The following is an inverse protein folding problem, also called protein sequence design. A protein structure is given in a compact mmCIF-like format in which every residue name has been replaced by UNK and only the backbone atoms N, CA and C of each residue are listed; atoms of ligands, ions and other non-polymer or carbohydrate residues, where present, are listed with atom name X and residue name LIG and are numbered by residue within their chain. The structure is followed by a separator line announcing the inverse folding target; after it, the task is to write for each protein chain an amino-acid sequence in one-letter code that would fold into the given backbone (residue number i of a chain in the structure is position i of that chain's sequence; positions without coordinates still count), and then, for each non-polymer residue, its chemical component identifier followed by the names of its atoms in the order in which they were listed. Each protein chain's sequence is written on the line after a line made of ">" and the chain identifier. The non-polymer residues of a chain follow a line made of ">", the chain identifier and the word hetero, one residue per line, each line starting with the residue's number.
data_IF_623428960635
#
_entry.id   IF_623428960635
#
_cell.length_a   1.000
_cell.length_b   1.000
_cell.length_c   1.000
_cell.angle_alpha   90.00
_cell.angle_beta   90.00
_cell.angle_gamma   90.00
#
_symmetry.space_group_name_H-M   'P 1'
#
loop_
_entity.id
_entity.type
_entity.pdbx_description
1 polymer ?
#
# COMPACT_ATOMS: atom_id res chain seq x y z
N UNK A 1 -1.26 9.87 -42.49
CA UNK A 1 -2.69 9.75 -41.16
C UNK A 1 -2.47 9.08 -39.72
N UNK A 2 -2.65 10.61 -39.01
CA UNK A 2 -2.91 9.87 -37.76
C UNK A 2 -2.55 11.11 -36.79
N UNK A 3 -3.50 12.24 -37.15
CA UNK A 3 -2.99 13.44 -36.48
C UNK A 3 -3.16 13.23 -34.89
N UNK A 4 -2.11 13.42 -34.25
CA UNK A 4 -2.16 13.87 -32.77
C UNK A 4 -3.57 14.53 -31.88
N UNK A 5 -4.59 14.00 -31.21
CA UNK A 5 -5.46 14.98 -30.25
C UNK A 5 -4.66 15.07 -29.30
N UNK A 6 -4.29 16.63 -29.41
CA UNK A 6 -4.18 17.82 -28.37
C UNK A 6 -5.24 17.79 -27.86
N UNK A 7 -5.43 16.78 -26.38
CA UNK A 7 -7.04 17.86 -25.77
C UNK A 7 -6.34 19.06 -24.91
N UNK A 8 -6.82 19.72 -25.75
CA UNK A 8 -6.63 21.48 -24.91
C UNK A 8 -8.08 21.50 -24.46
N UNK A 9 -7.82 21.42 -22.73
CA UNK A 9 -9.17 21.65 -21.97
C UNK A 9 -8.48 22.67 -21.79
N UNK A 10 -9.68 23.44 -22.42
CA UNK A 10 -10.19 25.26 -22.11
C UNK A 10 -10.26 25.24 -20.39
N UNK A 11 -9.24 25.56 -19.52
CA UNK A 11 -9.91 26.25 -17.89
C UNK A 11 -10.43 28.00 -18.36
N UNK A 12 -12.22 27.37 -18.64
CA UNK A 12 -12.89 29.02 -18.70
C UNK A 12 -12.33 29.73 -16.96
N UNK A 13 -11.84 30.43 -16.92
CA UNK A 13 -11.59 31.23 -15.55
C UNK A 13 -12.84 32.38 -16.03
N UNK A 14 -13.53 32.22 -15.11
CA UNK A 14 -14.55 32.88 -14.64
C UNK A 14 -14.16 33.88 -14.08
N UNK A 15 -13.35 35.64 -14.04
CA UNK A 15 -13.76 36.08 -13.02
C UNK A 15 -14.88 36.89 -12.60
N UNK A 16 -15.06 36.82 -11.49
CA UNK A 16 -16.49 37.25 -10.96
C UNK A 16 -16.45 39.35 -11.39
N UNK A 17 -16.79 39.64 -11.70
CA UNK A 17 -17.43 41.18 -11.80
C UNK A 17 -17.74 41.42 -10.94
N UNK A 18 -17.77 42.35 -9.76
CA UNK A 18 -18.22 43.00 -8.78
C UNK A 18 -18.51 44.25 -9.16
N UNK A 19 -19.97 44.07 -9.46
CA UNK A 19 -20.95 45.53 -9.17
C UNK A 19 -21.20 45.71 -7.88
N UNK A 20 -20.22 46.75 -7.46
CA UNK A 20 -20.74 47.39 -6.25
C UNK A 20 -21.81 48.53 -6.46
N UNK A 21 -22.86 47.23 -5.58
CA UNK A 21 -24.22 48.24 -5.03
C UNK A 21 -24.46 48.16 -3.69
N UNK A 22 -24.76 49.37 -3.18
CA UNK A 22 -24.61 49.91 -1.42
C UNK A 22 -26.13 49.55 -1.69
N UNK A 23 -26.33 47.89 -0.69
CA UNK A 23 -27.63 47.96 -0.25
C UNK A 23 -27.30 46.94 0.98
N UNK A 24 -28.15 47.65 2.31
CA UNK A 24 -27.97 46.98 4.07
C UNK A 24 -28.89 45.70 3.91
N UNK A 25 -28.32 44.30 3.77
CA UNK A 25 -29.03 43.29 3.57
C UNK A 25 -27.82 42.15 4.33
N UNK A 26 -28.70 41.12 5.13
CA UNK A 26 -27.38 40.01 6.02
C UNK A 26 -26.46 39.83 5.37
N UNK A 27 -25.44 39.43 6.04
CA UNK A 27 -24.15 39.01 5.27
C UNK A 27 -23.91 37.27 6.01
N UNK A 28 -25.07 37.10 5.52
CA UNK A 28 -25.29 35.00 5.69
C UNK A 28 -25.80 35.29 4.55
N UNK A 29 -25.21 34.27 3.33
CA UNK A 29 -25.59 33.52 2.65
C UNK A 29 -24.53 33.81 1.12
N UNK A 30 -23.29 33.53 2.06
CA UNK A 30 -22.25 33.08 0.46
C UNK A 30 -22.85 31.43 0.27
N UNK A 31 -22.25 31.05 -0.70
CA UNK A 31 -22.82 29.72 -1.09
C UNK A 31 -21.46 28.75 -0.16
N UNK A 32 -22.21 28.09 0.62
CA UNK A 32 -20.89 26.71 1.07
C UNK A 32 -19.94 26.77 0.25
N UNK A 33 -18.64 27.06 0.35
CA UNK A 33 -17.51 26.47 -0.21
C UNK A 33 -17.42 25.41 0.25
N UNK A 34 -17.89 24.25 -0.28
CA UNK A 34 -18.33 23.22 0.10
C UNK A 34 -16.62 22.15 -0.14
N UNK A 35 -16.00 22.02 1.30
CA UNK A 35 -14.92 21.35 0.68
C UNK A 35 -15.31 19.74 -0.13
N UNK A 36 -14.81 19.62 -1.21
CA UNK A 36 -14.85 18.83 -2.03
C UNK A 36 -14.33 18.06 -3.02
N UNK A 37 -13.69 17.03 -3.06
CA UNK A 37 -12.85 16.63 -3.99
C UNK A 37 -13.97 16.00 -5.12
N UNK A 38 -13.34 15.91 -6.64
CA UNK A 38 -14.07 16.31 -7.54
C UNK A 38 -13.29 15.32 -8.46
N UNK A 39 -11.84 14.79 -8.42
CA UNK A 39 -11.52 13.77 -8.89
C UNK A 39 -10.08 13.59 -8.60
N UNK A 40 -9.25 12.64 -8.44
CA UNK A 40 -8.00 11.89 -8.60
C UNK A 40 -7.54 11.60 -9.62
N UNK A 41 -6.02 12.21 -10.52
CA UNK A 41 -5.72 12.29 -11.65
C UNK A 41 -5.37 10.77 -11.98
N UNK A 42 -5.31 9.67 -10.71
CA UNK A 42 -5.31 8.08 -10.83
C UNK A 42 -6.22 7.11 -9.76
N UNK A 43 -6.97 6.61 -10.00
CA UNK A 43 -7.29 5.69 -9.13
C UNK A 43 -6.89 5.01 -8.25
N UNK A 44 -5.08 4.60 -9.11
CA UNK A 44 -3.91 3.58 -8.25
C UNK A 44 -2.93 4.02 -8.48
N UNK A 45 -2.20 4.02 -7.51
CA UNK A 45 -0.82 4.30 -7.50
C UNK A 45 0.26 3.55 -6.70
N UNK A 46 1.67 3.86 -6.84
CA UNK A 46 2.71 3.16 -5.77
C UNK A 46 2.71 4.21 -4.57
N UNK A 47 3.12 3.53 -3.27
CA UNK A 47 3.41 4.03 -2.34
C UNK A 47 4.97 4.79 -2.65
N UNK A 48 4.86 6.32 -2.28
CA UNK A 48 5.80 7.43 -2.97
C UNK A 48 5.42 8.07 -3.97
N UNK A 49 4.41 7.22 -5.02
CA UNK A 49 3.68 8.08 -6.30
C UNK A 49 3.34 9.90 -5.87
N UNK A 50 3.76 10.60 -6.93
CA UNK A 50 2.97 12.05 -6.41
C UNK A 50 1.37 11.70 -7.06
N UNK A 51 0.36 11.97 -6.81
CA UNK A 51 -1.03 11.94 -7.21
C UNK A 51 -1.51 13.40 -7.44
N UNK A 52 -2.44 14.21 -7.66
CA UNK A 52 -3.01 15.22 -7.76
C UNK A 52 -4.76 14.84 -7.44
N UNK A 53 -5.18 15.66 -6.43
CA UNK A 53 -6.47 15.84 -6.66
C UNK A 53 -7.16 17.10 -6.73
N UNK A 54 -8.27 17.01 -7.24
CA UNK A 54 -8.51 18.50 -7.98
C UNK A 54 -9.87 18.57 -6.85
N UNK A 55 -10.55 19.63 -6.73
CA UNK A 55 -11.82 20.22 -5.71
C UNK A 55 -11.78 21.79 -5.81
N UNK A 56 -12.62 21.62 -4.43
CA UNK A 56 -13.10 22.34 -4.07
C UNK A 56 -12.79 22.68 -2.75
N UNK A 57 -12.46 24.18 -1.66
CA UNK A 57 -12.72 24.20 -0.88
C UNK A 57 -11.35 23.65 0.09
N UNK A 58 -10.31 23.29 -0.52
CA UNK A 58 -9.05 22.86 0.14
C UNK A 58 -8.31 24.32 0.80
N UNK A 59 -8.10 25.32 0.62
CA UNK A 59 -7.62 26.63 0.78
C UNK A 59 -6.57 26.87 0.45
N UNK A 60 -6.23 28.28 -0.01
CA UNK A 60 -4.49 28.09 -0.35
C UNK A 60 -3.63 27.98 0.18
N UNK A 61 -3.47 27.31 0.87
CA UNK A 61 -2.07 26.85 2.00
C UNK A 61 -2.61 25.62 2.88
N UNK A 62 -1.73 24.67 2.85
CA UNK A 62 -2.00 23.45 3.77
C UNK A 62 -2.35 23.76 5.05
N UNK A 63 -1.53 25.05 5.78
CA UNK A 63 -1.44 24.50 7.31
C UNK A 63 -1.83 23.49 8.16
N UNK A 64 -2.96 22.97 8.55
CA UNK A 64 -3.01 21.91 9.44
C UNK A 64 -3.74 20.82 9.05
N UNK A 65 -4.48 21.14 7.42
CA UNK A 65 -5.18 20.36 6.22
C UNK A 65 -4.10 19.10 5.65
N UNK A 66 -4.88 18.38 5.76
CA UNK A 66 -4.15 17.71 5.00
C UNK A 66 -4.99 16.27 4.08
N UNK A 67 -3.94 14.89 3.66
CA UNK A 67 -5.15 13.97 2.93
C UNK A 67 -4.99 12.84 3.60
N UNK A 68 -5.89 12.37 3.99
CA UNK A 68 -5.94 11.14 4.52
C UNK A 68 -6.20 9.81 3.69
N UNK A 69 -5.37 8.84 3.45
CA UNK A 69 -5.69 7.82 3.25
C UNK A 69 -5.93 6.68 3.55
N UNK A 70 -7.32 6.51 3.71
CA UNK A 70 -8.33 5.78 4.78
C UNK A 70 -7.84 6.42 6.09
N UNK A 71 -6.81 5.75 7.16
CA UNK A 71 -6.33 6.59 8.13
C UNK A 71 -4.93 6.95 8.61
N UNK A 72 -4.63 6.91 7.49
CA UNK A 72 -2.99 7.30 7.23
C UNK A 72 -3.14 8.56 6.63
N UNK A 73 -2.62 10.07 7.60
CA UNK A 73 -2.68 11.28 7.14
C UNK A 73 -1.38 11.06 6.28
N UNK A 74 -1.62 11.61 5.14
CA UNK A 74 -0.36 12.18 4.54
C UNK A 74 0.64 13.27 5.18
N UNK A 75 1.87 13.36 4.68
CA UNK A 75 2.86 14.22 5.21
C UNK A 75 3.63 14.94 4.27
N UNK A 76 3.67 14.56 3.22
CA UNK A 76 4.34 14.92 1.73
C UNK A 76 3.72 15.58 0.69
N UNK A 77 4.07 16.88 0.17
CA UNK A 77 2.85 17.70 -0.61
C UNK A 77 3.96 17.94 -1.58
N UNK A 78 3.79 18.21 -2.67
CA UNK A 78 4.36 18.81 -3.48
C UNK A 78 3.51 20.29 -4.05
N UNK A 79 2.54 20.16 -3.59
CA UNK A 79 1.83 21.72 -3.93
C UNK A 79 0.53 21.44 -3.21
N UNK A 80 -0.06 23.10 -2.80
CA UNK A 80 -1.19 22.65 -2.13
C UNK A 80 -2.26 24.30 -2.53
N UNK A 81 -2.94 23.98 -2.97
CA UNK A 81 -4.16 25.32 -3.68
C UNK A 81 -5.69 25.43 -3.59
N UNK A 82 -6.42 26.24 -3.22
CA UNK A 82 -7.55 26.13 -3.07
C UNK A 82 -8.41 25.14 -3.72
N UNK A 83 -8.01 24.58 -5.18
CA UNK A 83 -8.41 23.55 -6.33
C UNK A 83 -7.75 22.60 -6.24
N UNK A 84 -6.44 22.35 -6.10
CA UNK A 84 -5.35 21.69 -6.27
C UNK A 84 -4.63 21.25 -5.42
N UNK A 85 -4.60 19.96 -4.85
CA UNK A 85 -3.35 19.28 -3.81
C UNK A 85 -2.44 17.75 -4.86
N UNK A 86 -0.99 18.20 -4.75
CA UNK A 86 -0.47 17.73 -4.66
C UNK A 86 0.59 16.83 -4.41
N UNK A 87 0.20 15.71 -3.57
CA UNK A 87 0.77 14.85 -2.80
C UNK A 87 0.84 13.46 -2.64
N UNK A 88 2.31 13.10 -2.35
CA UNK A 88 3.01 11.90 -2.29
C UNK A 88 1.82 10.98 -1.38
N UNK A 89 1.82 10.15 -2.26
CA UNK A 89 1.22 8.55 -1.24
C UNK A 89 1.47 8.20 -0.14
N UNK A 90 1.67 8.15 1.08
CA UNK A 90 2.45 8.01 2.52
C UNK A 90 2.55 6.62 2.71
N UNK A 91 3.84 6.60 3.32
CA UNK A 91 4.16 5.28 3.98
C UNK A 91 3.18 4.38 4.73
N UNK A 92 2.76 2.83 4.36
CA UNK A 92 1.77 2.40 5.14
C UNK A 92 0.47 2.78 4.34
N UNK A 93 0.20 3.55 3.38
CA UNK A 93 -1.14 3.37 2.57
C UNK A 93 -1.60 2.09 2.49
N UNK A 94 -2.78 2.03 2.81
CA UNK A 94 -3.38 0.60 2.23
C UNK A 94 -4.75 0.98 1.40
N UNK A 95 -4.95 0.42 0.11
CA UNK A 95 -6.24 0.72 -0.81
C UNK A 95 -7.79 1.07 0.22
N UNK A 96 -8.05 1.76 -0.18
CA UNK A 96 -9.66 2.18 0.42
C UNK A 96 -10.05 3.73 -0.37
N UNK A 97 -10.23 4.79 1.08
CA UNK A 97 -10.86 5.66 0.97
C UNK A 97 -9.97 6.95 0.63
N UNK A 98 -9.58 7.77 0.10
CA UNK A 98 -8.91 9.11 0.36
C UNK A 98 -10.08 10.09 0.04
N UNK A 99 -9.73 10.79 1.14
CA UNK A 99 -10.19 12.68 1.46
C UNK A 99 -9.07 13.59 2.30
N UNK A 100 -10.03 14.51 2.00
CA UNK A 100 -9.17 15.84 2.13
C UNK A 100 -9.90 16.66 3.42
N UNK A 101 -8.95 16.82 4.63
CA UNK A 101 -9.60 17.15 6.07
C UNK A 101 -9.45 19.06 6.27
N UNK A 102 -9.84 19.54 6.35
CA UNK A 102 -9.91 21.23 6.14
C UNK A 102 -10.31 21.95 7.08
N UNK A 103 -9.97 22.53 8.27
CA UNK A 103 -10.66 22.87 9.54
C UNK A 103 -11.57 21.55 10.42
N UNK A 104 -11.18 20.59 10.22
CA UNK A 104 -12.07 19.28 10.59
C UNK A 104 -13.06 19.35 9.85
N UNK A 105 -13.30 20.00 9.04
CA UNK A 105 -14.19 19.33 8.25
C UNK A 105 -13.57 18.35 7.33
N UNK A 106 -14.45 16.86 6.95
CA UNK A 106 -13.74 15.88 6.04
C UNK A 106 -14.32 16.18 4.56
N UNK A 107 -13.60 16.25 3.56
CA UNK A 107 -14.07 16.03 2.44
C UNK A 107 -15.57 14.75 2.15
N UNK A 108 -16.33 14.66 0.95
CA UNK A 108 -16.62 12.84 0.54
C UNK A 108 -14.88 12.35 0.27
N UNK A 109 -15.36 11.40 0.41
CA UNK A 109 -14.58 9.78 0.14
C UNK A 109 -14.60 9.24 -1.37
N UNK A 110 -12.94 8.95 -2.12
CA UNK A 110 -12.95 8.71 -3.37
C UNK A 110 -12.39 7.43 -2.87
N UNK A 111 -12.51 5.99 -3.74
CA UNK A 111 -11.76 5.05 -3.47
C UNK A 111 -10.69 5.25 -4.64
N UNK A 112 -9.48 4.55 -3.83
CA UNK A 112 -8.02 4.86 -4.05
C UNK A 112 -7.51 3.38 -4.20
N UNK A 113 -6.78 2.57 -5.13
CA UNK A 113 -5.93 1.64 -4.83
C UNK A 113 -4.60 1.72 -4.64
N UNK A 114 -3.92 1.77 -3.41
CA UNK A 114 -2.14 1.38 -3.39
C UNK A 114 -1.89 0.15 -4.22
N UNK A 115 -1.20 0.36 -5.06
CA UNK A 115 -0.50 -0.79 -5.89
C UNK A 115 0.57 -1.38 -5.13
N UNK A 116 0.51 -2.40 -4.28
CA UNK A 116 1.46 -3.41 -4.09
C UNK A 116 2.28 -4.22 -4.80
N UNK A 117 3.26 -4.07 -4.59
CA UNK A 117 3.93 -5.31 -5.92
C UNK A 117 4.11 -6.42 -5.35
N UNK A 118 3.33 -7.23 -4.29
CA UNK A 118 3.10 -8.09 -3.63
C UNK A 118 2.00 -8.64 -3.54
N UNK A 119 1.40 -9.21 -4.33
CA UNK A 119 -0.43 -9.82 -3.78
C UNK A 119 0.13 -10.54 -2.63
N UNK A 120 -0.79 -10.59 -1.50
CA UNK A 120 -0.76 -11.11 -0.15
C UNK A 120 -2.60 -11.67 0.08
N UNK A 121 -2.35 -12.71 0.67
CA UNK A 121 -3.63 -13.06 1.56
C UNK A 121 -3.55 -13.07 3.09
N UNK A 122 -4.79 -12.55 3.37
CA UNK A 122 -4.76 -12.51 5.00
C UNK A 122 -5.27 -14.17 5.67
N UNK A 123 -4.03 -14.42 6.42
CA UNK A 123 -3.88 -15.64 6.85
C UNK A 123 -4.54 -14.96 8.76
N UNK A 124 -5.38 -16.19 8.88
CA UNK A 124 -6.15 -15.40 10.23
C UNK A 124 -5.51 -16.63 11.70
N UNK A 125 -5.30 -15.59 12.90
CA UNK A 125 -5.16 -16.15 14.25
C UNK A 125 -5.44 -17.41 14.28
N UNK A 126 -4.84 -18.59 14.98
CA UNK A 126 -5.18 -19.45 15.20
C UNK A 126 -4.91 -20.85 15.64
N UNK A 127 -5.52 -21.51 16.18
CA UNK A 127 -4.03 -22.84 16.74
C UNK A 127 -4.45 -24.31 15.26
N UNK A 128 -3.39 -24.47 15.15
CA UNK A 128 -3.38 -25.65 14.46
C UNK A 128 -2.38 -26.80 14.58
N UNK A 129 -2.84 -27.80 13.79
CA UNK A 129 -1.26 -29.14 14.41
C UNK A 129 -0.16 -29.22 12.92
N UNK A 130 0.83 -28.76 13.26
CA UNK A 130 2.23 -28.90 13.10
C UNK A 130 2.48 -30.13 13.16
N UNK A 131 3.19 -30.43 11.82
CA UNK A 131 4.08 -31.90 11.96
C UNK A 131 3.04 -33.31 11.75
N UNK A 132 3.64 -34.04 11.98
CA UNK A 132 2.88 -35.62 11.37
C UNK A 132 3.05 -36.38 12.60
N UNK A 133 1.49 -37.22 12.50
CA UNK A 133 1.68 -38.42 13.77
C UNK A 133 2.70 -39.73 13.54
N UNK A 134 3.58 -39.40 12.69
CA UNK A 134 4.37 -40.85 12.30
C UNK A 134 3.54 -42.05 12.29
N UNK A 135 2.66 -41.98 11.09
CA UNK A 135 1.70 -43.33 10.71
C UNK A 135 2.27 -43.24 9.23
N UNK A 136 3.25 -43.56 8.71
CA UNK A 136 3.49 -43.92 7.77
C UNK A 136 5.08 -43.42 7.64
N UNK A 137 5.90 -43.74 6.00
CA UNK A 137 7.19 -43.32 5.93
C UNK A 137 6.98 -41.70 6.27
N UNK A 138 7.21 -41.12 7.05
CA UNK A 138 7.45 -39.69 7.24
C UNK A 138 9.00 -39.51 7.87
N UNK A 139 9.51 -38.41 7.57
CA UNK A 139 11.07 -37.57 8.00
C UNK A 139 11.07 -37.60 9.82
N UNK A 140 12.15 -38.08 10.11
CA UNK A 140 12.43 -37.70 11.79
C UNK A 140 11.83 -36.84 12.38
N UNK A 141 12.37 -35.67 11.36
CA UNK A 141 12.16 -34.35 11.65
C UNK A 141 10.75 -33.63 11.24
N UNK A 142 9.84 -34.04 10.91
CA UNK A 142 8.31 -33.96 10.64
C UNK A 142 8.02 -34.38 12.57
N UNK A 143 8.14 -35.05 12.86
CA UNK A 143 7.50 -35.92 13.66
C UNK A 143 7.90 -34.84 15.57
N UNK A 144 6.78 -35.14 16.37
CA UNK A 144 5.86 -35.37 16.15
C UNK A 144 4.39 -34.27 15.84
N UNK A 145 3.71 -34.66 15.56
CA UNK A 145 2.51 -33.64 15.52
C UNK A 145 2.38 -32.95 17.15
N UNK A 146 2.20 -31.68 16.87
CA UNK A 146 1.89 -30.79 17.95
C UNK A 146 1.01 -29.86 17.47
N UNK A 147 0.44 -29.17 18.69
CA UNK A 147 -0.11 -28.01 18.61
C UNK A 147 0.59 -26.86 18.35
N UNK A 148 0.52 -25.86 17.38
CA UNK A 148 0.82 -24.58 17.48
C UNK A 148 0.15 -23.19 17.02
N UNK A 149 -0.14 -22.17 17.82
CA UNK A 149 -1.00 -21.56 18.26
C UNK A 149 -0.59 -19.63 17.57
N UNK A 150 -0.92 -19.57 16.75
CA UNK A 150 -0.58 -18.24 15.53
C UNK A 150 -1.84 -17.35 16.36
N UNK A 151 -1.23 -16.36 17.42
CA UNK A 151 -2.18 -15.38 18.73
C UNK A 151 -2.26 -14.20 18.06
N UNK A 152 -1.51 -13.69 16.45
CA UNK A 152 -2.32 -12.53 15.21
C UNK A 152 -2.05 -13.52 13.64
N UNK A 153 -3.14 -12.10 13.49
CA UNK A 153 -3.34 -12.92 11.83
C UNK A 153 -1.60 -12.23 11.00
N UNK A 154 -1.86 -12.46 10.06
CA UNK A 154 -0.80 -12.09 9.03
C UNK A 154 -0.85 -12.16 7.88
N UNK A 155 -0.05 -11.53 7.07
CA UNK A 155 -0.34 -11.54 5.61
C UNK A 155 1.00 -12.05 5.08
N UNK A 156 0.49 -13.27 4.13
CA UNK A 156 1.63 -14.04 3.74
C UNK A 156 1.45 -13.33 1.88
N UNK A 157 2.50 -13.39 1.40
CA UNK A 157 2.52 -13.64 -0.66
C UNK A 157 2.11 -14.77 -1.01
N UNK A 158 0.48 -14.29 -1.79
CA UNK A 158 0.17 -15.08 -2.45
C UNK A 158 0.59 -16.32 -3.35
N UNK A 159 1.66 -15.95 -4.00
CA UNK A 159 2.76 -16.50 -4.97
C UNK A 159 4.33 -16.96 -4.48
N UNK A 160 4.81 -17.55 -5.07
CA UNK A 160 6.35 -17.36 -4.81
C UNK A 160 7.22 -15.81 -5.17
N UNK A 161 7.54 -15.33 -5.00
CA UNK A 161 8.43 -13.92 -5.68
C UNK A 161 9.31 -14.32 -6.85
N UNK A 162 8.00 -13.31 -8.03
CA UNK A 162 8.63 -14.08 -9.13
C UNK A 162 10.00 -13.32 -9.75
N UNK A 163 10.91 -14.07 -10.81
CA UNK A 163 12.01 -12.94 -11.26
C UNK A 163 11.61 -11.16 -11.47
N UNK A 164 10.63 -10.87 -11.84
CA UNK A 164 10.15 -9.47 -12.28
C UNK A 164 10.12 -8.70 -11.19
N UNK A 165 9.44 -9.05 -10.13
CA UNK A 165 9.13 -8.75 -8.49
C UNK A 165 11.03 -8.50 -7.79
N UNK A 166 11.45 -9.54 -7.82
CA UNK A 166 13.16 -9.70 -7.52
C UNK A 166 13.86 -8.57 -7.93
N UNK A 167 13.83 -8.55 -9.60
CA UNK A 167 14.72 -7.67 -10.36
C UNK A 167 14.11 -6.17 -9.99
N UNK A 168 12.71 -5.87 -9.66
CA UNK A 168 12.33 -4.53 -9.16
C UNK A 168 12.69 -3.97 -8.21
N UNK A 169 13.28 -5.04 -7.21
CA UNK A 169 13.22 -5.00 -6.01
C UNK A 169 15.02 -4.33 -5.76
N UNK A 170 15.70 -5.64 -6.00
CA UNK A 170 17.11 -5.80 -5.81
C UNK A 170 17.97 -5.43 -6.91
N UNK A 171 17.28 -5.45 -8.21
CA UNK A 171 17.83 -5.07 -9.67
C UNK A 171 19.12 -6.05 -9.65
N UNK A 172 18.52 -7.22 -9.73
CA UNK A 172 19.46 -8.37 -10.42
C UNK A 172 18.53 -9.69 -10.48
N UNK A 173 19.10 -10.36 -11.46
CA UNK A 173 18.26 -11.49 -12.21
C UNK A 173 19.13 -12.93 -12.04
N UNK A 174 19.52 -13.81 -10.93
CA UNK A 174 20.40 -14.39 -10.53
C UNK A 174 20.04 -16.11 -10.86
N UNK A 175 18.26 -15.75 -11.08
CA UNK A 175 18.19 -17.15 -11.64
C UNK A 175 18.42 -17.89 -13.29
N UNK A 176 18.79 -19.30 -12.86
CA UNK A 176 19.16 -19.58 -13.92
C UNK A 176 17.75 -20.03 -15.35
N UNK A 177 16.93 -20.13 -14.51
CA UNK A 177 15.49 -20.72 -15.59
C UNK A 177 15.05 -18.86 -15.57
N UNK A 178 14.71 -18.73 -17.08
CA UNK A 178 14.38 -17.35 -17.64
C UNK A 178 13.00 -17.16 -17.43
N UNK A 179 12.54 -16.24 -17.00
CA UNK A 179 10.71 -16.01 -17.32
C UNK A 179 10.47 -14.61 -16.04
N UNK A 180 10.03 -13.75 -16.60
CA UNK A 180 9.10 -12.64 -15.57
C UNK A 180 8.55 -13.17 -14.73
N UNK A 181 7.35 -13.99 -15.08
CA UNK A 181 6.12 -14.84 -13.90
C UNK A 181 6.81 -15.65 -13.05
N UNK A 182 8.05 -16.57 -13.29
CA UNK A 182 8.91 -17.42 -12.94
C UNK A 182 9.38 -17.37 -11.49
N UNK A 183 9.23 -17.93 -10.59
CA UNK A 183 9.98 -18.17 -9.15
C UNK A 183 11.15 -17.52 -9.11
N UNK A 184 11.85 -16.44 -9.07
CA UNK A 184 13.33 -16.36 -8.28
C UNK A 184 13.66 -17.38 -7.62
N UNK A 185 14.78 -18.16 -8.35
CA UNK A 185 15.88 -19.04 -7.65
C UNK A 185 17.41 -18.68 -7.73
N UNK A 186 18.12 -19.16 -7.38
CA UNK A 186 19.60 -19.04 -7.03
C UNK A 186 20.05 -17.73 -6.10
N UNK A 187 19.32 -17.81 -5.27
CA UNK A 187 19.25 -16.83 -4.30
C UNK A 187 19.82 -17.44 -2.80
N UNK A 188 20.21 -17.28 -1.83
CA UNK A 188 20.81 -17.17 -0.67
C UNK A 188 19.15 -16.56 0.20
N UNK A 189 20.09 -16.94 1.91
CA UNK A 189 19.41 -16.68 2.55
C UNK A 189 18.95 -15.37 3.22
N UNK A 190 20.78 -14.44 3.10
CA UNK A 190 21.22 -13.60 3.67
C UNK A 190 20.56 -12.66 2.03
N UNK A 191 20.12 -12.91 1.04
CA UNK A 191 19.86 -11.94 -0.14
C UNK A 191 18.27 -12.30 0.07
N UNK A 192 17.45 -12.86 0.20
CA UNK A 192 16.02 -12.85 0.64
C UNK A 192 15.77 -12.15 1.88
N UNK A 193 16.48 -11.90 3.08
CA UNK A 193 16.25 -10.89 4.18
C UNK A 193 16.61 -9.66 3.91
N UNK A 194 17.51 -9.37 2.86
CA UNK A 194 17.55 -7.94 2.19
C UNK A 194 16.73 -7.39 1.12
N UNK A 195 16.24 -8.73 0.32
CA UNK A 195 14.66 -8.54 -0.20
C UNK A 195 13.88 -7.85 0.26
N UNK A 196 13.33 -8.70 1.27
CA UNK A 196 12.14 -8.19 2.05
C UNK A 196 12.77 -6.70 2.91
N UNK A 197 13.56 -6.13 3.65
CA UNK A 197 14.12 -5.26 4.07
C UNK A 197 13.56 -3.70 3.12
N UNK A 198 13.95 -4.13 1.68
CA UNK A 198 14.15 -3.56 0.28
C UNK A 198 12.51 -3.18 0.03
N UNK A 199 12.20 -3.91 0.05
CA UNK A 199 10.94 -4.22 -0.34
C UNK A 199 9.98 -3.53 0.95
N UNK A 200 10.25 -3.67 2.59
CA UNK A 200 9.69 -2.95 3.50
C UNK A 200 9.94 -1.41 3.07
N UNK A 201 11.15 -0.93 3.26
CA UNK A 201 11.51 -0.03 2.66
C UNK A 201 10.65 0.55 1.08
N UNK A 202 10.44 0.38 0.36
CA UNK A 202 9.70 0.41 -0.95
C UNK A 202 8.31 0.94 -0.48
N UNK A 203 7.74 -0.03 0.36
CA UNK A 203 6.29 0.09 0.77
C UNK A 203 6.22 1.13 1.96
N UNK A 204 7.52 2.11 2.52
CA UNK A 204 7.14 2.78 3.48
C UNK A 204 7.07 2.13 5.16
N UNK A 205 7.11 0.91 5.44
CA UNK A 205 6.82 -0.21 6.53
C UNK A 205 8.57 0.31 6.90
N UNK A 206 8.72 -0.37 8.37
CA UNK A 206 9.81 -0.42 9.27
C UNK A 206 10.15 -1.99 9.13
N UNK A 207 11.56 -1.81 8.63
CA UNK A 207 12.47 -2.72 8.02
C UNK A 207 12.07 -4.02 9.30
N UNK A 208 11.77 -5.46 8.91
CA UNK A 208 11.92 -6.57 10.16
C UNK A 208 13.52 -6.47 10.34
N UNK A 209 14.05 -6.79 9.53
CA UNK A 209 15.57 -7.26 9.93
C UNK A 209 16.76 -6.27 9.65
N UNK A 210 18.04 -6.21 11.12
CA UNK A 210 19.04 -5.48 11.26
C UNK A 210 20.00 -6.63 10.86
N UNK A 211 21.10 -6.67 9.86
CA UNK A 211 21.85 -7.22 9.32
C UNK A 211 23.23 -6.54 9.99
N UNK A 212 24.21 -7.13 10.19
CA UNK A 212 25.54 -6.33 10.81
C UNK A 212 26.25 -7.80 10.42
N UNK A 213 27.29 -8.03 9.39
CA UNK A 213 27.64 -8.93 8.49
C UNK A 213 27.26 -10.06 8.24
N UNK A 214 27.31 -11.72 9.24
CA UNK A 214 26.74 -12.54 9.08
C UNK A 214 25.38 -12.20 10.16
N UNK A 215 25.53 -11.31 10.96
CA UNK A 215 24.29 -11.70 12.19
C UNK A 215 23.25 -10.92 11.48
N UNK A 216 22.24 -11.36 11.84
CA UNK A 216 20.81 -10.87 11.61
C UNK A 216 19.74 -11.27 12.48
N UNK A 217 19.34 -10.20 12.96
CA UNK A 217 18.10 -10.34 14.21
C UNK A 217 16.62 -9.76 13.56
N UNK A 218 15.65 -10.69 13.69
CA UNK A 218 14.50 -10.13 13.41
C UNK A 218 13.78 -9.57 14.38
N UNK A 219 13.12 -7.92 14.58
CA UNK A 219 12.28 -6.94 15.39
C UNK A 219 10.95 -7.69 14.68
N UNK A 220 10.46 -8.36 15.27
CA UNK A 220 9.15 -8.80 15.53
C UNK A 220 7.60 -8.10 15.88
N UNK A 221 7.97 -6.90 16.41
CA UNK A 221 7.10 -5.73 16.29
C UNK A 221 7.22 -4.60 14.86
N UNK A 222 8.08 -4.73 14.22
CA UNK A 222 7.93 -4.51 13.04
C UNK A 222 6.70 -4.77 11.92
N UNK A 223 5.95 -4.17 11.40
CA UNK A 223 5.40 -4.13 9.94
C UNK A 223 5.37 -4.55 8.62
N UNK A 224 7.33 -4.59 8.19
CA UNK A 224 7.58 -4.98 6.99
C UNK A 224 7.07 -6.20 6.93
N UNK A 225 7.73 -6.13 5.83
CA UNK A 225 7.92 -7.78 5.07
C UNK A 225 8.90 -8.18 5.93
N UNK A 226 8.82 -9.64 5.75
CA UNK A 226 9.82 -10.46 6.25
C UNK A 226 9.51 -12.08 5.76
N UNK A 227 10.15 -13.14 5.73
CA UNK A 227 10.15 -14.46 6.04
C UNK A 227 9.50 -14.91 6.81
N UNK A 228 8.31 -15.68 6.44
CA UNK A 228 7.58 -16.97 7.37
C UNK A 228 8.45 -17.49 8.03
N UNK A 229 7.81 -17.67 9.69
CA UNK A 229 8.19 -18.68 10.00
C UNK A 229 7.65 -20.05 9.85
N UNK A 230 8.47 -21.32 9.70
CA UNK A 230 8.06 -22.68 9.34
C UNK A 230 6.60 -22.94 9.73
N UNK A 231 6.15 -22.60 10.83
CA UNK A 231 4.71 -22.72 11.62
C UNK A 231 4.17 -21.57 10.41
N UNK A 232 3.96 -20.32 10.52
CA UNK A 232 3.54 -19.62 9.62
C UNK A 232 3.06 -19.91 8.03
N UNK A 233 4.33 -20.74 7.78
CA UNK A 233 4.35 -21.28 6.48
C UNK A 233 3.41 -22.48 6.25
N UNK A 234 3.34 -23.44 6.88
CA UNK A 234 2.62 -24.45 7.34
C UNK A 234 1.15 -24.29 7.23
N UNK A 235 0.85 -23.27 8.48
CA UNK A 235 -0.48 -23.19 8.14
C UNK A 235 -0.93 -22.68 6.63
N UNK A 236 -0.29 -22.05 5.97
CA UNK A 236 -0.80 -21.21 4.95
C UNK A 236 -1.14 -22.18 3.88
N UNK A 237 0.17 -23.80 3.64
CA UNK A 237 -0.21 -24.78 3.01
C UNK A 237 -1.98 -25.54 3.18
N UNK A 238 -1.78 -25.70 4.64
CA UNK A 238 -2.99 -26.25 5.40
C UNK A 238 -4.14 -25.19 4.91
N UNK A 239 -4.32 -24.57 4.20
CA UNK A 239 -5.72 -23.71 4.47
C UNK A 239 -5.56 -23.81 2.71
N UNK A 240 -4.95 -23.99 2.10
CA UNK A 240 -4.77 -24.08 0.47
C UNK A 240 -5.63 -25.75 0.28
N UNK A 241 -4.57 -26.66 0.90
CA UNK A 241 -5.25 -27.97 1.08
C UNK A 241 -6.88 -28.04 1.16
N UNK A 242 -7.23 -27.24 2.10
CA UNK A 242 -8.70 -27.39 2.10
C UNK A 242 -9.43 -26.54 1.46
N UNK A 243 -9.42 -25.86 0.28
CA UNK A 243 -9.53 -24.52 -0.43
C UNK A 243 -9.72 -25.40 -1.80
N UNK A 244 -10.54 -26.59 -1.86
CA UNK A 244 -11.25 -27.30 -3.17
C UNK A 244 -12.79 -26.83 -3.06
N UNK A 245 -13.15 -25.51 -2.96
CA UNK A 245 -14.22 -25.04 -3.24
C UNK A 245 -14.99 -25.88 -4.72
N UNK A 246 -16.10 -26.76 -4.96
CA UNK A 246 -16.77 -27.18 -6.22
C UNK A 246 -17.79 -25.87 -6.32
#
# INVERSE_FOLDING_TARGET
>A
MKKQLLNLIIILTILPLYLHAGGSGNKDNLPDSTLKIISINTDSANIGDIITISGFGFGSTQDTSFVSFNNIQASEYSSWSETEIKVKVPEGAISGKVAVMVNEKKSNDVDFSVISLIESVLIPAGSFQMGNMGLYYVEYTEIPEHTVTLTKSFYMGKYEITQNQWKKIMGTEPSKFKGDNLPVERINWYEAVEFCNKLSEKDGLTKCYTIIGTDVTCNWNANGWRLPTEAEWERREQQRTFTVEF
#
